data_IF_536707833701
#
_entry.id   IF_536707833701
#
_cell.length_a   1.000
_cell.length_b   1.000
_cell.length_c   1.000
_cell.angle_alpha   90.00
_cell.angle_beta   90.00
_cell.angle_gamma   90.00
#
_symmetry.space_group_name_H-M   'P 1'
#
loop_
_entity.id
_entity.type
_entity.pdbx_description
1 polymer ?
#
# COMPACT_ATOMS: atom_id res chain seq x y z
N UNK A 1 -6.55 -57.12 -25.55
CA UNK A 1 -5.56 -58.20 -26.52
C UNK A 1 -4.44 -58.29 -25.94
N UNK A 2 -4.03 -59.50 -26.17
CA UNK A 2 -2.87 -60.41 -25.60
C UNK A 2 -1.93 -59.98 -23.66
N UNK A 3 -2.19 -60.90 -23.12
CA UNK A 3 -1.72 -62.22 -22.58
C UNK A 3 -0.69 -61.58 -21.43
N UNK A 4 -1.28 -62.43 -20.25
CA UNK A 4 -0.20 -63.61 -20.07
C UNK A 4 1.37 -63.47 -19.23
N UNK A 5 1.11 -63.72 -18.14
CA UNK A 5 2.22 -64.66 -17.83
C UNK A 5 1.75 -65.20 -16.02
N UNK A 6 1.86 -66.66 -16.25
CA UNK A 6 1.44 -67.13 -14.97
C UNK A 6 2.76 -68.34 -15.00
N UNK A 7 3.68 -67.86 -13.92
CA UNK A 7 4.17 -69.49 -13.84
C UNK A 7 4.80 -69.26 -12.35
N UNK A 8 4.01 -71.07 -11.89
CA UNK A 8 4.53 -71.62 -10.56
C UNK A 8 5.56 -72.19 -10.55
N UNK A 9 5.53 -72.89 -9.36
CA UNK A 9 6.41 -73.69 -8.86
C UNK A 9 7.63 -73.89 -8.62
N UNK A 10 8.39 -73.96 -7.36
CA UNK A 10 9.42 -74.75 -6.48
C UNK A 10 9.50 -74.23 -5.05
N UNK A 11 8.86 -75.04 -4.36
CA UNK A 11 9.08 -76.20 -3.36
C UNK A 11 10.26 -76.23 -2.36
N UNK A 12 9.52 -77.18 -1.24
CA UNK A 12 10.42 -77.61 -0.32
C UNK A 12 10.09 -77.21 1.49
N UNK A 13 9.13 -77.52 1.98
CA UNK A 13 9.43 -78.49 3.08
C UNK A 13 9.43 -78.45 3.74
N UNK A 14 9.71 -78.62 5.10
CA UNK A 14 8.32 -78.39 6.43
C UNK A 14 8.97 -78.02 7.80
N UNK A 15 7.95 -78.59 8.96
CA UNK A 15 8.42 -78.45 9.92
C UNK A 15 8.91 -77.09 11.03
N UNK A 16 8.28 -76.62 12.21
CA UNK A 16 8.02 -77.07 13.09
C UNK A 16 6.78 -76.23 14.18
N UNK A 17 6.07 -76.78 14.37
CA UNK A 17 5.30 -76.51 15.74
C UNK A 17 3.68 -75.53 15.65
N UNK A 18 2.53 -76.32 15.43
CA UNK A 18 1.25 -75.76 16.16
C UNK A 18 0.93 -74.71 16.30
N UNK A 19 -0.26 -74.44 15.01
CA UNK A 19 -1.43 -74.41 16.05
C UNK A 19 -2.84 -74.58 15.06
N UNK A 20 -3.52 -75.18 15.48
CA UNK A 20 -4.72 -75.74 15.03
C UNK A 20 -5.93 -74.32 15.66
N UNK A 21 -6.73 -73.74 14.25
CA UNK A 21 -8.02 -73.20 14.68
C UNK A 21 -9.07 -73.36 15.48
N UNK A 22 -9.48 -71.91 15.43
CA UNK A 22 -10.74 -71.70 15.76
C UNK A 22 -10.72 -70.29 16.78
N UNK A 23 -11.38 -69.11 16.07
CA UNK A 23 -12.61 -69.14 15.70
C UNK A 23 -13.13 -68.25 17.10
N UNK A 24 -13.62 -66.92 16.80
CA UNK A 24 -14.38 -66.16 17.74
C UNK A 24 -14.11 -65.81 18.81
N UNK A 25 -13.74 -64.65 19.61
CA UNK A 25 -14.05 -63.54 20.73
C UNK A 25 -13.60 -62.60 20.18
N UNK A 26 -14.69 -61.67 19.94
CA UNK A 26 -14.82 -60.40 19.85
C UNK A 26 -14.66 -59.83 21.54
N UNK A 27 -12.99 -59.72 21.71
CA UNK A 27 -13.04 -58.77 22.88
C UNK A 27 -12.05 -57.12 22.47
N UNK A 28 -13.07 -55.80 22.73
CA UNK A 28 -12.37 -54.83 22.67
C UNK A 28 -12.01 -55.33 23.78
N UNK A 29 -10.16 -54.74 23.16
CA UNK A 29 -9.35 -53.86 24.03
C UNK A 29 -9.35 -52.38 23.82
N UNK A 30 -9.93 -52.00 24.60
CA UNK A 30 -9.94 -49.73 25.02
C UNK A 30 -8.43 -50.14 24.99
N UNK A 31 -8.20 -49.37 23.98
CA UNK A 31 -6.73 -48.74 23.97
C UNK A 31 -7.14 -46.99 24.62
N UNK A 32 -7.21 -46.41 25.31
CA UNK A 32 -7.17 -45.33 25.74
C UNK A 32 -5.69 -44.64 25.15
N UNK A 33 -5.67 -43.92 24.01
CA UNK A 33 -4.19 -42.90 24.45
C UNK A 33 -5.64 -41.27 24.27
N UNK A 34 -6.14 -40.94 25.17
CA UNK A 34 -6.67 -39.73 25.13
C UNK A 34 -5.35 -39.20 25.52
N UNK A 35 -4.21 -38.68 24.67
CA UNK A 35 -3.30 -36.87 24.64
C UNK A 35 -4.42 -35.98 23.71
N UNK A 36 -5.65 -35.71 24.75
CA UNK A 36 -5.79 -34.44 25.25
C UNK A 36 -4.67 -33.88 25.54
N UNK A 37 -3.81 -33.30 24.39
CA UNK A 37 -2.66 -32.43 24.93
C UNK A 37 -3.96 -30.86 25.02
N UNK A 38 -4.01 -30.25 25.89
CA UNK A 38 -4.81 -28.99 26.14
C UNK A 38 -4.77 -28.39 24.67
N UNK A 39 -5.70 -27.68 23.65
CA UNK A 39 -5.56 -27.16 22.89
C UNK A 39 -4.76 -25.71 23.01
N UNK A 40 -3.79 -25.73 23.05
CA UNK A 40 -3.18 -23.86 23.43
C UNK A 40 -4.04 -23.11 23.33
N UNK A 41 -4.45 -22.30 24.28
CA UNK A 41 -5.43 -21.21 24.15
C UNK A 41 -4.85 -19.79 22.84
N UNK A 42 -5.89 -19.43 22.23
CA UNK A 42 -5.04 -19.02 21.06
C UNK A 42 -5.52 -17.43 21.40
N UNK A 43 -4.58 -16.17 21.12
CA UNK A 43 -4.81 -15.03 20.98
C UNK A 43 -4.82 -15.20 19.35
N UNK A 44 -5.40 -13.49 18.98
CA UNK A 44 -5.12 -13.23 17.68
C UNK A 44 -4.26 -11.51 17.36
N UNK A 45 -3.52 -11.45 16.50
CA UNK A 45 -2.46 -10.10 16.69
C UNK A 45 -2.42 -9.59 15.32
N UNK A 46 -2.76 -8.45 14.99
CA UNK A 46 -3.12 -7.55 14.19
C UNK A 46 -2.18 -6.56 13.98
N UNK A 47 -1.47 -5.90 13.10
CA UNK A 47 -0.59 -4.69 13.45
C UNK A 47 -1.24 -3.44 11.97
N UNK A 48 -1.46 -2.09 12.44
CA UNK A 48 -1.44 -1.28 11.65
C UNK A 48 -0.24 0.01 11.86
N UNK A 49 0.75 0.61 10.82
CA UNK A 49 1.19 1.56 10.39
C UNK A 49 0.86 2.79 10.50
N UNK A 50 0.79 3.45 11.50
CA UNK A 50 0.36 4.55 11.36
C UNK A 50 1.95 5.76 11.34
N UNK A 51 2.84 5.56 11.51
CA UNK A 51 4.19 5.77 12.17
C UNK A 51 5.00 6.27 10.26
N UNK A 52 4.92 7.85 10.34
CA UNK A 52 5.19 8.62 8.95
C UNK A 52 6.50 8.38 8.58
N UNK A 53 7.29 8.00 10.03
CA UNK A 53 9.27 8.12 9.82
C UNK A 53 9.36 6.28 9.57
N UNK A 54 8.36 5.29 8.55
CA UNK A 54 8.85 4.07 8.25
C UNK A 54 8.17 3.92 7.11
N UNK A 55 8.73 2.99 6.22
CA UNK A 55 8.38 2.70 5.15
C UNK A 55 7.61 1.18 5.06
N UNK A 56 8.47 0.17 5.33
CA UNK A 56 7.29 -0.86 5.71
C UNK A 56 8.05 -2.31 6.56
N UNK A 57 7.54 -1.54 7.90
CA UNK A 57 8.03 -2.22 9.33
C UNK A 57 7.74 -3.58 9.02
N UNK A 58 8.52 -4.53 9.79
CA UNK A 58 8.65 -5.84 10.29
C UNK A 58 8.17 -5.73 11.88
N UNK A 59 6.72 -6.66 12.25
CA UNK A 59 6.43 -6.97 13.57
C UNK A 59 6.48 -7.96 13.92
N UNK A 60 7.69 -8.12 14.99
CA UNK A 60 7.70 -9.65 15.56
C UNK A 60 6.91 -9.58 17.10
N UNK A 61 6.85 -10.63 17.42
CA UNK A 61 7.33 -11.52 18.79
C UNK A 61 8.03 -12.58 18.93
N UNK A 62 8.62 -12.15 20.10
CA UNK A 62 10.40 -12.29 20.79
C UNK A 62 10.98 -12.77 19.39
N UNK A 63 11.74 -13.42 18.82
CA UNK A 63 12.39 -13.71 17.67
C UNK A 63 11.59 -13.79 16.47
N UNK A 64 11.00 -14.38 16.76
CA UNK A 64 9.57 -14.54 14.78
C UNK A 64 9.40 -13.82 14.71
N UNK A 65 9.52 -13.28 13.39
CA UNK A 65 8.56 -12.60 12.17
C UNK A 65 7.42 -12.78 11.88
N UNK A 66 6.49 -11.85 12.49
CA UNK A 66 4.80 -12.22 12.31
C UNK A 66 4.31 -12.00 10.97
N UNK A 67 4.65 -10.15 10.72
CA UNK A 67 3.89 -9.83 9.73
C UNK A 67 4.37 -8.53 9.33
N UNK A 68 4.24 -7.43 8.81
CA UNK A 68 4.59 -6.54 8.37
C UNK A 68 3.01 -5.53 7.75
N UNK A 69 3.51 -4.31 7.64
CA UNK A 69 2.79 -3.29 7.13
C UNK A 69 3.59 -1.80 6.94
N UNK A 70 2.84 -1.46 5.40
CA UNK A 70 3.41 -0.45 5.00
C UNK A 70 2.57 1.08 5.48
N UNK A 71 3.24 2.32 5.60
CA UNK A 71 2.42 3.31 5.90
C UNK A 71 0.66 3.07 5.93
N UNK A 72 -0.01 3.27 6.08
CA UNK A 72 -1.60 3.25 6.11
C UNK A 72 -2.71 1.68 5.85
N UNK A 73 -1.51 1.13 6.10
CA UNK A 73 -2.14 -0.39 5.91
C UNK A 73 -2.06 -1.03 7.04
N UNK A 74 -2.57 -2.48 7.06
CA UNK A 74 -2.75 -3.48 8.41
C UNK A 74 -2.10 -4.37 8.01
N UNK A 75 -1.63 -5.33 8.72
CA UNK A 75 -1.03 -6.82 8.30
C UNK A 75 -2.24 -7.65 8.34
N UNK A 76 -2.21 -8.90 8.03
CA UNK A 76 -2.64 -10.15 7.75
C UNK A 76 -3.47 -10.49 9.57
N UNK A 77 -4.42 -10.85 10.11
CA UNK A 77 -4.56 -11.09 11.33
C UNK A 77 -3.88 -12.50 11.68
N UNK A 78 -3.44 -12.87 12.70
CA UNK A 78 -2.07 -13.88 12.85
C UNK A 78 -2.64 -14.73 14.30
N UNK A 79 -3.14 -16.04 14.27
CA UNK A 79 -2.94 -16.91 15.11
C UNK A 79 -1.87 -17.01 15.99
N UNK A 80 -1.47 -16.42 17.05
CA UNK A 80 -0.88 -17.26 18.23
C UNK A 80 -0.68 -17.91 19.43
N UNK A 81 -0.33 -18.18 20.00
CA UNK A 81 0.00 -18.28 21.69
C UNK A 81 -0.81 -17.72 22.69
N UNK A 82 -1.42 -17.94 23.72
CA UNK A 82 -1.72 -17.18 24.83
C UNK A 82 -0.39 -16.97 25.51
N UNK A 83 0.30 -15.88 25.79
CA UNK A 83 1.41 -16.07 26.91
C UNK A 83 1.79 -14.52 26.40
N UNK A 84 3.31 -14.55 27.40
CA UNK A 84 3.92 -12.44 27.51
C UNK A 84 4.81 -13.09 26.10
N UNK A 85 5.05 -11.62 25.35
CA UNK A 85 6.01 -11.83 24.57
C UNK A 85 6.48 -10.54 24.33
N UNK A 86 7.79 -10.36 23.97
CA UNK A 86 8.52 -9.50 23.44
C UNK A 86 7.95 -8.75 22.55
N UNK A 87 7.27 -7.52 22.21
CA UNK A 87 7.31 -7.04 20.83
C UNK A 87 8.21 -6.63 20.25
N UNK A 88 8.62 -6.88 19.25
CA UNK A 88 9.91 -6.01 18.74
C UNK A 88 9.46 -5.25 16.99
N UNK A 89 9.29 -3.99 16.55
CA UNK A 89 9.11 -3.27 14.83
C UNK A 89 10.56 -3.37 14.66
N UNK A 90 10.72 -3.44 13.51
CA UNK A 90 12.03 -3.34 12.97
C UNK A 90 11.82 -3.06 11.57
N UNK A 91 12.33 -2.05 11.29
CA UNK A 91 12.28 -1.46 9.72
C UNK A 91 13.14 -2.71 8.85
N UNK A 92 12.08 -2.87 8.08
CA UNK A 92 12.70 -4.20 6.64
C UNK A 92 13.96 -3.88 6.60
N UNK A 93 14.86 -5.15 7.00
CA UNK A 93 16.49 -4.98 6.44
C UNK A 93 17.23 -4.47 7.38
N UNK A 94 16.44 -4.08 8.82
CA UNK A 94 17.42 -3.57 10.00
C UNK A 94 17.48 -4.93 10.98
N UNK A 95 18.57 -4.18 11.46
CA UNK A 95 18.90 -5.38 12.73
C UNK A 95 18.64 -4.95 13.99
N UNK A 96 18.19 -3.16 14.32
CA UNK A 96 17.73 -2.55 15.52
C UNK A 96 16.61 -2.53 14.95
N UNK A 97 15.81 -2.76 16.57
CA UNK A 97 14.56 -2.42 16.66
C UNK A 97 14.38 -1.41 16.40
N UNK A 98 13.01 -0.48 15.83
CA UNK A 98 12.38 1.12 16.17
C UNK A 98 11.91 0.80 17.34
N UNK A 99 11.15 0.24 18.15
CA UNK A 99 10.36 -0.36 19.53
C UNK A 99 10.68 -1.73 19.53
N UNK A 100 10.63 -1.50 21.15
CA UNK A 100 10.72 -3.11 21.91
C UNK A 100 9.97 -3.19 23.28
N UNK A 101 9.06 -3.52 23.43
CA UNK A 101 8.17 -3.54 24.77
C UNK A 101 7.61 -5.27 25.05
N UNK A 102 7.16 -5.61 26.04
CA UNK A 102 6.82 -6.50 26.88
C UNK A 102 5.52 -6.59 26.56
N UNK A 103 5.05 -7.31 25.80
CA UNK A 103 3.34 -7.70 25.91
C UNK A 103 2.50 -8.78 26.12
N UNK A 104 1.38 -9.08 26.78
CA UNK A 104 0.71 -10.08 27.34
C UNK A 104 -0.70 -10.41 26.46
N UNK A 105 -0.63 -11.21 25.75
CA UNK A 105 -1.91 -11.74 25.22
C UNK A 105 -2.72 -12.83 25.61
N UNK A 106 -4.45 -12.37 25.56
CA UNK A 106 -4.83 -12.91 26.35
C UNK A 106 -5.63 -13.87 25.31
N UNK A 107 -6.57 -15.08 25.90
CA UNK A 107 -7.21 -15.88 25.33
C UNK A 107 -8.29 -15.23 24.07
N UNK A 108 -8.90 -15.69 23.14
CA UNK A 108 -9.74 -15.25 22.52
C UNK A 108 -10.12 -13.93 21.98
N UNK A 109 -8.97 -13.07 22.45
CA UNK A 109 -8.88 -11.86 22.07
C UNK A 109 -8.16 -11.65 20.76
N UNK A 110 -8.69 -10.49 20.07
CA UNK A 110 -7.74 -9.75 19.12
C UNK A 110 -7.22 -8.66 19.64
N UNK A 111 -5.63 -8.17 19.45
CA UNK A 111 -4.59 -7.44 19.50
C UNK A 111 -4.85 -6.40 18.67
N UNK A 112 -4.95 -5.55 18.35
CA UNK A 112 -4.10 -4.64 17.34
C UNK A 112 -3.34 -3.17 18.29
N UNK A 113 -2.48 -3.47 17.47
CA UNK A 113 -0.78 -2.86 18.03
C UNK A 113 -0.91 -1.42 16.44
N UNK A 114 -1.23 -0.53 16.47
CA UNK A 114 -1.07 0.83 16.08
C UNK A 114 0.18 1.69 15.97
N UNK A 115 1.18 1.63 15.13
CA UNK A 115 1.80 1.91 15.20
C UNK A 115 2.08 3.55 15.55
N UNK A 116 2.91 4.20 15.77
CA UNK A 116 2.67 5.64 16.06
C UNK A 116 4.24 6.24 16.00
N UNK A 117 4.44 7.85 15.23
CA UNK A 117 5.88 8.30 15.67
C UNK A 117 5.92 10.01 16.05
N UNK A 118 6.34 10.51 16.37
CA UNK A 118 6.03 11.76 17.25
C UNK A 118 7.60 12.23 16.97
N UNK A 119 8.73 13.12 16.19
CA UNK A 119 9.82 13.31 16.25
C UNK A 119 10.74 12.41 16.16
N UNK A 120 10.14 11.34 15.54
CA UNK A 120 11.34 10.08 15.47
C UNK A 120 11.50 9.21 16.34
N UNK A 121 10.70 9.48 17.40
CA UNK A 121 10.30 8.67 18.32
C UNK A 121 9.31 7.61 17.79
N UNK A 122 9.18 5.95 18.00
CA UNK A 122 8.62 5.13 17.64
C UNK A 122 7.75 4.75 18.87
N UNK A 123 6.65 4.62 19.18
CA UNK A 123 5.10 3.86 20.27
C UNK A 123 4.35 3.53 19.76
N UNK A 124 3.64 3.05 20.51
CA UNK A 124 2.22 2.10 19.61
C UNK A 124 0.90 2.47 21.21
N UNK A 125 -0.36 2.36 19.87
CA UNK A 125 -1.51 2.01 20.42
C UNK A 125 -2.06 0.70 20.60
N UNK A 126 -2.69 0.30 21.76
CA UNK A 126 -2.76 -1.24 22.16
C UNK A 126 -4.21 -1.18 22.15
N UNK A 127 -4.89 -2.35 21.10
CA UNK A 127 -6.04 -2.41 21.41
C UNK A 127 -6.54 -3.48 21.82
N UNK A 128 -7.71 -4.15 22.42
CA UNK A 128 -7.79 -5.74 22.78
C UNK A 128 -9.31 -5.87 22.93
N UNK A 129 -9.91 -6.62 21.79
CA UNK A 129 -11.44 -6.77 22.44
C UNK A 129 -11.72 -8.41 21.93
N UNK A 130 -12.67 -8.84 22.52
CA UNK A 130 -13.17 -10.73 22.23
C UNK A 130 -13.05 -10.64 20.40
N UNK A 131 -12.60 -11.87 19.84
CA UNK A 131 -12.47 -11.95 18.47
C UNK A 131 -13.91 -12.12 17.94
N UNK A 132 -14.86 -13.15 18.95
CA UNK A 132 -15.52 -13.78 18.46
C UNK A 132 -16.60 -13.35 19.34
N UNK A 133 -17.43 -11.97 18.70
CA UNK A 133 -18.36 -11.83 19.29
C UNK A 133 -19.84 -11.69 18.53
N UNK A 134 -21.05 -12.04 19.16
CA UNK A 134 -22.36 -11.65 19.05
C UNK A 134 -22.97 -10.75 18.65
N UNK A 135 -23.35 -10.16 17.90
CA UNK A 135 -23.63 -8.84 17.01
C UNK A 135 -24.74 -8.68 16.60
N UNK A 136 -25.21 -9.48 16.50
CA UNK A 136 -27.14 -9.33 15.92
C UNK A 136 -27.49 -8.18 15.17
N UNK A 137 -26.95 -8.63 13.94
CA UNK A 137 -27.25 -7.45 12.93
C UNK A 137 -26.25 -5.90 13.19
N UNK A 138 -25.58 -6.37 14.59
CA UNK A 138 -24.77 -4.69 14.68
C UNK A 138 -23.50 -4.71 14.06
N UNK A 139 -22.38 -3.93 14.19
CA UNK A 139 -21.02 -3.86 14.42
C UNK A 139 -20.65 -3.06 15.40
N UNK A 140 -19.61 -3.13 15.68
CA UNK A 140 -18.53 -2.18 17.07
C UNK A 140 -17.73 -1.25 16.28
N UNK A 141 -17.22 0.26 16.48
CA UNK A 141 -16.86 1.10 15.94
C UNK A 141 -15.75 1.57 17.08
N UNK A 142 -14.28 1.05 17.23
CA UNK A 142 -13.32 2.17 18.15
C UNK A 142 -12.96 3.22 17.07
N UNK A 143 -12.81 4.31 17.84
CA UNK A 143 -12.04 5.56 17.32
C UNK A 143 -10.57 6.01 17.50
N UNK A 144 -9.57 6.46 16.70
CA UNK A 144 -8.60 7.04 16.84
C UNK A 144 -8.13 7.92 16.44
N UNK A 145 -7.37 8.91 17.04
CA UNK A 145 -6.99 9.82 16.35
C UNK A 145 -5.38 9.99 16.01
N UNK A 146 -4.87 9.96 15.25
CA UNK A 146 -2.93 9.96 14.64
C UNK A 146 -2.56 11.63 13.74
N UNK A 147 -4.00 12.33 13.88
CA UNK A 147 -3.63 13.25 12.73
C UNK A 147 -3.15 15.08 13.71
N UNK A 148 -1.73 15.07 13.40
CA UNK A 148 -1.17 15.75 14.50
C UNK A 148 -1.89 17.34 13.88
N UNK A 149 -2.34 17.24 12.59
CA UNK A 149 -2.49 18.56 12.31
C UNK A 149 -4.00 19.25 13.14
N UNK A 150 -4.82 18.09 13.71
CA UNK A 150 -5.71 18.13 14.60
C UNK A 150 -5.58 17.39 15.35
N UNK A 151 -5.35 17.76 16.89
CA UNK A 151 -5.26 16.94 17.75
C UNK A 151 -6.58 16.67 18.97
N UNK A 152 -7.22 17.29 18.11
CA UNK A 152 -8.86 17.08 19.12
C UNK A 152 -9.32 16.82 18.59
N UNK A 153 -10.61 15.91 18.09
CA UNK A 153 -11.46 15.94 17.68
C UNK A 153 -12.82 15.43 18.03
N UNK A 154 -14.07 16.02 17.51
CA UNK A 154 -15.21 15.31 17.18
C UNK A 154 -15.63 14.29 16.32
N UNK A 155 -16.27 13.01 16.44
CA UNK A 155 -15.86 12.13 15.60
C UNK A 155 -18.08 11.77 15.19
N UNK A 156 -18.39 12.06 14.50
CA UNK A 156 -20.03 11.46 14.44
C UNK A 156 -20.13 11.02 13.04
N UNK A 157 -21.31 10.59 13.60
CA UNK A 157 -21.51 9.18 12.45
C UNK A 157 -23.34 9.48 12.04
N UNK A 158 -23.50 9.45 11.16
CA UNK A 158 -24.86 9.52 10.45
C UNK A 158 -25.34 8.03 9.63
N UNK A 159 -26.25 8.05 8.77
CA UNK A 159 -26.65 7.19 8.12
C UNK A 159 -26.40 7.80 6.86
N UNK A 160 -25.98 6.81 6.02
CA UNK A 160 -25.50 7.60 4.55
C UNK A 160 -26.26 8.77 3.82
N UNK A 161 -27.82 8.60 4.20
CA UNK A 161 -28.49 9.47 3.52
C UNK A 161 -28.99 10.51 4.41
N UNK A 162 -27.73 10.60 5.34
CA UNK A 162 -28.54 11.91 6.35
C UNK A 162 -27.25 13.12 6.59
N UNK A 163 -27.56 14.48 7.02
CA UNK A 163 -26.71 15.30 6.72
C UNK A 163 -25.91 15.04 8.06
N UNK A 164 -25.17 16.20 8.27
CA UNK A 164 -24.38 16.30 9.65
C UNK A 164 -25.15 16.75 10.27
N UNK A 165 -26.84 17.70 10.59
CA UNK A 165 -27.86 18.23 11.64
C UNK A 165 -28.03 16.72 12.37
N UNK A 166 -28.12 15.81 11.64
CA UNK A 166 -28.88 14.36 11.72
C UNK A 166 -27.55 13.00 12.75
N UNK A 167 -26.95 13.82 12.86
CA UNK A 167 -25.53 13.22 13.01
C UNK A 167 -25.00 12.88 14.32
N UNK A 168 -24.93 11.71 15.35
CA UNK A 168 -24.74 11.71 16.36
C UNK A 168 -23.51 11.81 16.54
N UNK A 169 -22.84 12.60 17.54
CA UNK A 169 -21.31 12.47 18.34
C UNK A 169 -21.63 10.73 19.08
N UNK A 170 -19.86 10.06 18.47
CA UNK A 170 -19.76 9.22 18.98
C UNK A 170 -18.72 8.81 20.31
N UNK A 171 -17.66 10.04 20.00
CA UNK A 171 -16.82 10.35 20.82
C UNK A 171 -16.15 11.56 20.52
N UNK A 172 -15.48 12.26 21.37
CA UNK A 172 -14.31 13.36 21.22
C UNK A 172 -12.50 12.52 21.36
N UNK A 173 -12.20 12.52 20.52
CA UNK A 173 -11.31 11.70 20.62
C UNK A 173 -9.58 12.88 20.50
N UNK A 174 -8.71 12.07 21.21
CA UNK A 174 -7.12 13.48 21.52
C UNK A 174 -6.13 12.47 20.63
N UNK A 175 -5.26 13.06 20.36
CA UNK A 175 -4.03 13.12 19.53
C UNK A 175 -3.43 11.85 20.45
N UNK A 176 -3.43 10.20 19.75
CA UNK A 176 -2.58 9.35 19.57
C UNK A 176 -3.45 8.21 21.10
N UNK A 177 -4.90 9.09 20.98
CA UNK A 177 -5.72 8.15 21.95
C UNK A 177 -6.93 7.24 21.41
N UNK A 178 -7.53 6.27 21.73
CA UNK A 178 -8.45 5.07 21.16
C UNK A 178 -9.67 5.63 21.84
N UNK A 179 -10.50 5.95 21.80
CA UNK A 179 -12.15 5.82 22.43
C UNK A 179 -11.94 4.37 23.19
N UNK A 180 -12.23 5.02 24.45
CA UNK A 180 -12.65 3.71 25.63
C UNK A 180 -13.54 2.54 25.75
N UNK A 181 -14.93 3.06 24.84
CA UNK A 181 -15.61 2.43 24.26
C UNK A 181 -16.18 1.60 22.96
N UNK A 182 -16.83 1.16 22.39
CA UNK A 182 -17.14 1.00 21.09
C UNK A 182 -18.16 1.34 20.80
N UNK A 183 -18.51 2.28 20.06
CA UNK A 183 -19.72 2.75 19.81
C UNK A 183 -20.28 1.44 19.11
N UNK A 184 -21.59 1.00 18.76
CA UNK A 184 -22.22 -0.15 18.32
C UNK A 184 -23.86 1.08 17.77
N UNK A 185 -23.65 0.24 16.45
CA UNK A 185 -24.61 0.99 14.99
C UNK A 185 -24.57 -0.45 14.38
N UNK A 186 -25.99 -0.48 14.02
CA UNK A 186 -26.81 -1.59 13.16
C UNK A 186 -25.87 -1.83 11.23
N UNK A 187 -25.30 -2.86 10.88
CA UNK A 187 -24.66 -2.67 10.02
C UNK A 187 -25.15 -1.72 8.75
N UNK A 188 -24.46 -1.67 7.88
CA UNK A 188 -25.18 -0.42 6.63
C UNK A 188 -23.96 0.49 6.09
N UNK A 189 -24.54 1.77 5.77
CA UNK A 189 -23.61 2.24 5.38
C UNK A 189 -23.85 3.50 5.73
N UNK A 190 -22.79 4.63 6.16
CA UNK A 190 -22.81 5.53 7.24
C UNK A 190 -22.10 6.97 6.18
N UNK A 191 -22.51 7.96 6.89
CA UNK A 191 -21.39 9.21 6.56
C UNK A 191 -20.62 9.14 7.92
N UNK A 192 -19.28 9.57 8.00
CA UNK A 192 -18.50 9.79 9.39
C UNK A 192 -18.36 11.33 8.81
N UNK A 193 -18.03 12.32 9.62
CA UNK A 193 -18.21 13.74 10.39
C UNK A 193 -16.65 14.01 11.21
N UNK A 194 -15.98 14.27 11.02
CA UNK A 194 -14.78 14.74 12.10
C UNK A 194 -14.87 16.80 12.15
N UNK A 195 -15.19 17.01 13.04
CA UNK A 195 -15.01 18.20 13.88
C UNK A 195 -14.40 18.68 14.84
N UNK A 196 -13.96 20.12 14.93
CA UNK A 196 -13.30 20.64 15.92
C UNK A 196 -13.86 20.78 17.13
N UNK A 197 -13.70 20.36 18.24
CA UNK A 197 -14.27 19.94 19.45
C UNK A 197 -15.73 20.82 20.21
N UNK A 198 -16.56 20.70 19.83
CA UNK A 198 -17.75 21.68 20.05
C UNK A 198 -18.15 22.24 18.58
N UNK A 199 -17.46 22.16 17.44
CA UNK A 199 -18.05 22.97 16.50
C UNK A 199 -19.38 22.86 15.62
N UNK A 200 -19.71 23.92 15.17
CA UNK A 200 -21.54 22.95 14.31
C UNK A 200 -21.26 22.80 12.96
N UNK A 201 -20.09 22.48 12.51
CA UNK A 201 -19.64 22.42 10.98
C UNK A 201 -18.44 21.93 11.03
N UNK A 202 -18.40 20.31 10.33
CA UNK A 202 -17.56 19.47 10.04
C UNK A 202 -16.16 20.00 8.95
N UNK A 203 -15.53 19.64 9.76
CA UNK A 203 -13.80 19.75 8.66
C UNK A 203 -13.71 18.88 7.61
N UNK A 204 -14.48 17.52 7.75
CA UNK A 204 -13.79 16.92 7.42
C UNK A 204 -15.38 15.94 6.88
N UNK A 205 -16.04 15.20 5.68
CA UNK A 205 -17.26 14.60 5.39
C UNK A 205 -16.94 13.60 4.70
N UNK A 206 -16.24 12.29 5.17
CA UNK A 206 -16.24 10.75 4.25
C UNK A 206 -18.08 10.50 4.33
N UNK A 207 -18.29 10.19 2.77
CA UNK A 207 -19.14 9.67 2.74
C UNK A 207 -19.45 8.12 2.49
N UNK A 208 -20.57 7.85 2.29
CA UNK A 208 -20.90 5.90 2.25
C UNK A 208 -19.40 5.40 2.83
N UNK A 209 -19.23 5.37 4.09
CA UNK A 209 -18.47 4.41 4.62
C UNK A 209 -18.95 2.77 4.75
N UNK A 210 -18.93 1.70 4.61
CA UNK A 210 -19.62 0.28 4.62
C UNK A 210 -19.14 -0.58 5.21
N UNK A 211 -19.87 -0.48 6.82
CA UNK A 211 -19.87 -1.02 7.69
C UNK A 211 -21.41 -2.67 7.47
N UNK A 212 -20.56 -3.13 6.70
CA UNK A 212 -21.80 -4.45 5.74
C UNK A 212 -21.61 -5.56 6.70
N UNK A 213 -20.32 -6.36 7.83
CA UNK A 213 -20.07 -6.94 8.56
C UNK A 213 -20.35 -7.05 10.15
N UNK A 214 -21.18 -7.80 10.56
CA UNK A 214 -21.33 -8.56 12.17
C UNK A 214 -20.06 -8.21 12.54
N UNK A 215 -18.93 -7.19 12.89
CA UNK A 215 -18.00 -7.36 13.13
C UNK A 215 -17.63 -6.19 14.02
N UNK A 216 -16.00 -5.88 14.78
CA UNK A 216 -15.40 -4.85 15.05
C UNK A 216 -14.50 -4.04 14.10
N UNK A 217 -15.07 -2.77 13.77
CA UNK A 217 -14.29 -2.07 12.78
C UNK A 217 -13.55 -0.95 13.43
N UNK A 218 -11.96 -0.24 13.26
CA UNK A 218 -11.77 0.62 14.02
C UNK A 218 -11.34 2.21 13.00
N UNK A 219 -12.05 3.01 13.03
CA UNK A 219 -11.82 3.84 12.37
C UNK A 219 -10.56 5.10 13.25
N UNK A 220 -9.57 4.93 11.94
CA UNK A 220 -7.97 5.80 12.31
C UNK A 220 -8.41 6.84 11.19
N UNK A 221 -8.05 8.02 12.05
CA UNK A 221 -7.99 9.69 11.78
C UNK A 221 -6.82 10.21 11.24
N UNK A 222 -5.93 10.37 10.48
CA UNK A 222 -4.82 11.00 10.14
C UNK A 222 -4.66 11.68 9.18
N UNK A 223 -3.53 12.20 9.22
CA UNK A 223 -3.06 13.48 8.11
C UNK A 223 -2.41 12.49 6.82
N UNK A 224 -2.69 13.44 5.64
CA UNK A 224 -2.37 13.09 4.66
C UNK A 224 -0.75 13.48 4.15
N UNK A 225 -0.35 12.77 3.45
CA UNK A 225 1.41 13.27 3.48
C UNK A 225 1.21 13.82 1.82
N UNK A 226 2.35 14.22 1.48
CA UNK A 226 2.70 14.62 0.12
C UNK A 226 2.18 15.74 -0.36
N UNK A 227 1.66 15.35 -1.60
CA UNK A 227 1.28 16.28 -2.52
C UNK A 227 0.17 17.23 -1.99
N UNK A 228 -0.90 16.09 -1.72
CA UNK A 228 -2.15 16.86 -0.82
C UNK A 228 -1.78 16.48 0.85
N UNK A 229 -0.65 17.46 0.56
CA UNK A 229 -0.39 17.59 2.83
C UNK A 229 -1.72 18.34 2.79
N UNK A 230 -1.79 18.81 4.56
CA UNK A 230 -2.59 19.97 5.23
C UNK A 230 -4.52 19.35 4.99
N UNK A 231 -4.48 18.06 4.54
CA UNK A 231 -5.68 16.96 4.42
C UNK A 231 -5.68 15.86 5.61
N UNK A 232 -6.93 15.69 5.59
CA UNK A 232 -7.51 14.16 6.73
C UNK A 232 -7.32 13.57 5.56
N UNK A 233 -7.26 12.09 6.24
CA UNK A 233 -7.72 10.96 5.48
C UNK A 233 -8.55 10.48 7.00
N UNK A 234 -9.42 9.35 6.64
CA UNK A 234 -10.20 8.22 7.52
C UNK A 234 -10.01 6.73 7.46
N UNK A 235 -9.44 5.80 7.89
CA UNK A 235 -8.91 4.66 7.70
C UNK A 235 -9.69 3.58 8.34
N UNK A 236 -10.44 2.67 7.85
CA UNK A 236 -11.33 1.79 8.51
C UNK A 236 -10.37 0.59 8.22
N UNK A 237 -10.40 -0.45 9.65
CA UNK A 237 -9.37 -1.31 10.01
C UNK A 237 -10.68 -2.54 10.18
N UNK A 238 -10.40 -3.63 9.08
CA UNK A 238 -11.58 -4.58 9.61
C UNK A 238 -10.17 -6.27 9.96
N UNK A 239 -10.97 -7.25 10.28
CA UNK A 239 -9.92 -8.39 10.76
C UNK A 239 -9.56 -8.91 8.89
N UNK A 240 -8.43 -7.73 8.28
CA UNK A 240 -7.72 -8.28 6.83
C UNK A 240 -6.96 -7.18 7.03
N UNK A 241 -5.29 -7.96 5.96
CA UNK A 241 -4.62 -6.81 5.80
C UNK A 241 -5.02 -5.38 4.68
N UNK A 242 -6.26 -5.56 3.84
CA UNK A 242 -7.40 -4.46 3.38
C UNK A 242 -7.60 -3.48 3.99
N UNK A 243 -7.32 -1.97 4.12
CA UNK A 243 -7.45 -1.01 4.75
C UNK A 243 -8.26 -0.25 3.92
N UNK A 244 -9.69 0.44 4.26
CA UNK A 244 -10.79 1.04 3.80
C UNK A 244 -10.05 2.34 3.45
N UNK A 245 -10.13 3.18 2.55
CA UNK A 245 -8.95 4.87 2.92
C UNK A 245 -10.61 5.52 2.62
N UNK A 246 -10.75 6.49 3.23
CA UNK A 246 -12.36 7.65 2.83
C UNK A 246 -11.18 9.47 2.92
N UNK A 247 -10.69 9.80 1.54
CA UNK A 247 -10.44 11.39 1.91
C UNK A 247 -11.87 12.03 2.07
N UNK A 248 -12.07 13.27 2.33
CA UNK A 248 -13.09 14.42 2.50
C UNK A 248 -13.68 14.38 0.72
N UNK A 249 -14.81 14.05 1.17
CA UNK A 249 -16.32 14.67 -0.07
C UNK A 249 -15.44 15.37 -1.08
N UNK A 250 -15.24 16.64 -0.61
CA UNK A 250 -15.44 17.58 -1.16
C UNK A 250 -13.49 18.18 -1.50
N UNK A 251 -12.31 17.17 -1.05
CA UNK A 251 -11.37 17.43 -0.81
C UNK A 251 -10.70 18.11 -1.85
N UNK A 252 -9.63 18.66 -1.95
CA UNK A 252 -9.12 19.17 -3.72
C UNK A 252 -8.44 17.93 -4.23
N UNK A 253 -8.20 17.85 -5.21
CA UNK A 253 -7.54 17.01 -6.10
C UNK A 253 -6.28 17.98 -6.46
N UNK A 254 -4.84 17.75 -6.79
CA UNK A 254 -3.86 18.18 -7.44
C UNK A 254 -3.47 17.13 -8.63
N UNK A 255 -2.78 18.22 -9.45
CA UNK A 255 -1.70 17.39 -10.67
C UNK A 255 -0.62 18.46 -10.85
N UNK A 256 0.64 16.89 -11.49
CA UNK A 256 1.65 18.22 -11.92
C UNK A 256 1.83 17.68 -13.18
N UNK A 257 2.44 18.39 -13.83
CA UNK A 257 2.98 18.09 -15.31
C UNK A 257 4.26 17.82 -16.14
N UNK A 258 4.59 16.94 -16.57
CA UNK A 258 5.98 16.43 -17.04
C UNK A 258 5.99 16.98 -18.49
N UNK A 259 6.70 17.25 -19.07
CA UNK A 259 6.98 18.01 -20.30
C UNK A 259 7.98 17.06 -20.41
N UNK A 260 7.62 15.92 -21.92
CA UNK A 260 8.69 14.82 -22.51
C UNK A 260 9.32 14.88 -23.67
N UNK A 261 8.75 16.02 -24.31
CA UNK A 261 8.81 16.23 -25.84
C UNK A 261 10.19 17.69 -26.14
N UNK A 262 10.51 17.34 -27.53
CA UNK A 262 11.94 18.35 -27.66
C UNK A 262 11.29 19.69 -28.14
N UNK A 263 10.41 20.38 -27.59
CA UNK A 263 9.64 21.24 -28.07
C UNK A 263 8.83 21.75 -26.15
N UNK A 264 9.32 23.49 -26.09
CA UNK A 264 8.11 23.91 -24.75
C UNK A 264 7.06 23.64 -25.61
N UNK A 265 5.78 23.65 -24.80
CA UNK A 265 4.42 23.65 -24.51
C UNK A 265 3.41 24.56 -23.99
N UNK A 266 2.31 24.73 -24.41
CA UNK A 266 1.16 25.52 -23.63
C UNK A 266 0.22 24.80 -23.55
N UNK A 267 -0.39 24.50 -22.00
CA UNK A 267 -1.04 23.03 -21.35
C UNK A 267 -2.30 24.40 -21.31
N UNK A 268 -4.15 23.72 -21.70
CA UNK A 268 -5.16 24.60 -21.13
C UNK A 268 -5.91 23.54 -20.23
N UNK A 269 -6.34 23.88 -19.57
CA UNK A 269 -8.24 22.54 -18.59
C UNK A 269 -9.11 23.76 -18.96
N UNK A 270 -10.15 22.76 -20.04
CA UNK A 270 -11.15 23.25 -20.42
C UNK A 270 -11.49 25.01 -21.16
N UNK A 271 -10.22 24.85 -21.66
CA UNK A 271 -9.87 26.11 -22.64
C UNK A 271 -8.76 27.27 -22.10
N UNK A 272 -8.97 27.02 -20.59
CA UNK A 272 -8.38 28.11 -19.81
C UNK A 272 -6.34 27.70 -20.01
N UNK A 273 -5.73 29.02 -20.26
CA UNK A 273 -4.21 28.34 -19.97
C UNK A 273 -4.01 28.33 -19.00
N UNK A 274 -3.02 27.19 -18.30
CA UNK A 274 -2.82 26.82 -16.90
C UNK A 274 -0.94 26.63 -16.89
N UNK A 275 -0.69 26.59 -17.65
CA UNK A 275 0.76 26.04 -18.14
C UNK A 275 1.80 26.68 -19.21
N UNK A 276 2.44 27.02 -18.67
CA UNK A 276 3.90 26.85 -20.12
C UNK A 276 4.82 25.89 -19.91
N UNK A 277 5.64 24.68 -20.42
CA UNK A 277 6.71 24.19 -19.97
C UNK A 277 7.51 24.16 -20.53
N UNK A 278 8.99 24.31 -20.59
CA UNK A 278 10.26 23.82 -21.30
C UNK A 278 10.52 22.12 -21.65
N UNK A 279 11.18 22.18 -22.18
CA UNK A 279 11.46 20.63 -22.59
C UNK A 279 11.79 20.38 -21.44
N UNK A 280 11.75 18.78 -21.26
CA UNK A 280 12.10 17.70 -19.86
C UNK A 280 11.54 18.77 -18.41
N UNK A 281 11.15 19.87 -18.84
CA UNK A 281 9.78 20.11 -16.98
C UNK A 281 9.38 19.43 -16.45
N UNK A 282 9.94 19.07 -15.22
CA UNK A 282 8.23 19.00 -14.12
C UNK A 282 7.63 20.54 -13.92
N UNK A 283 7.07 20.20 -14.03
CA UNK A 283 5.95 21.44 -13.25
C UNK A 283 5.67 21.20 -12.43
N UNK A 284 4.98 22.53 -11.94
CA UNK A 284 4.52 22.55 -10.04
C UNK A 284 2.88 21.74 -10.12
N UNK A 285 2.91 21.40 -8.34
CA UNK A 285 1.31 21.29 -8.38
C UNK A 285 0.60 22.42 -9.06
N UNK A 286 -0.80 22.16 -9.39
CA UNK A 286 -2.47 22.59 -9.50
C UNK A 286 -3.32 22.22 -8.63
N UNK A 287 -3.94 22.66 -8.00
CA UNK A 287 -5.15 22.45 -7.31
C UNK A 287 -6.48 22.21 -8.03
N UNK A 288 -6.95 21.49 -8.17
CA UNK A 288 -8.24 20.83 -8.46
C UNK A 288 -10.08 20.49 -7.97
N UNK A 289 -10.63 20.96 -8.30
CA UNK A 289 -11.71 20.79 -7.76
C UNK A 289 -11.90 19.31 -8.25
N UNK A 290 -12.76 18.05 -7.61
CA UNK A 290 -13.43 17.16 -8.37
C UNK A 290 -14.19 17.56 -9.29
N UNK A 291 -13.94 16.70 -9.96
CA UNK A 291 -14.45 16.94 -11.82
C UNK A 291 -13.83 16.00 -13.01
N UNK A 292 -13.78 16.43 -14.14
CA UNK A 292 -13.99 15.69 -15.53
C UNK A 292 -12.97 16.91 -16.01
N UNK A 293 -12.04 17.54 -16.49
CA UNK A 293 -11.66 18.19 -17.28
C UNK A 293 -11.02 18.11 -18.57
N UNK A 294 -11.23 19.13 -19.99
CA UNK A 294 -10.38 18.73 -21.11
C UNK A 294 -9.11 19.34 -21.08
N UNK A 295 -8.03 18.04 -21.05
CA UNK A 295 -6.42 18.93 -21.16
C UNK A 295 -6.38 19.08 -22.49
N UNK A 296 -5.82 20.01 -22.84
CA UNK A 296 -5.47 20.42 -24.29
C UNK A 296 -3.91 21.17 -24.25
N UNK A 297 -3.07 20.54 -25.23
CA UNK A 297 -1.58 21.24 -25.63
C UNK A 297 -1.49 21.94 -27.16
N UNK A 298 -0.64 22.93 -26.97
CA UNK A 298 -0.21 24.03 -28.11
C UNK A 298 1.12 24.15 -28.08
N UNK A 299 1.69 24.08 -28.95
CA UNK A 299 2.92 24.76 -29.49
C UNK A 299 2.82 26.39 -28.98
N UNK A 300 4.62 26.65 -29.57
CA UNK A 300 4.86 28.38 -29.35
C UNK A 300 4.38 29.13 -30.47
N UNK A 301 3.52 28.10 -30.94
CA UNK A 301 3.17 29.13 -32.62
C UNK A 301 1.58 28.87 -32.31
N UNK A 302 0.97 28.50 -31.30
CA UNK A 302 -0.59 28.25 -30.82
C UNK A 302 -1.27 27.26 -31.72
N UNK A 303 0.04 26.21 -32.67
CA UNK A 303 -0.47 25.02 -33.03
C UNK A 303 -0.70 23.42 -32.19
N UNK A 304 -2.29 23.45 -32.50
CA UNK A 304 -2.75 22.29 -31.32
C UNK A 304 -1.82 21.19 -31.72
N UNK A 305 -1.21 20.56 -30.33
CA UNK A 305 -1.28 19.25 -30.42
C UNK A 305 -1.79 18.13 -30.04
N UNK A 306 -2.66 18.22 -29.19
CA UNK A 306 -3.78 17.46 -28.10
C UNK A 306 -4.36 18.32 -28.04
N UNK A 307 -5.32 17.36 -28.21
CA UNK A 307 -7.16 18.19 -28.22
C UNK A 307 -7.90 17.15 -27.16
N UNK A 308 -8.54 17.71 -26.45
CA UNK A 308 -9.19 17.26 -25.21
C UNK A 308 -9.36 16.13 -25.18
N UNK A 309 -8.08 15.72 -24.68
CA UNK A 309 -7.30 14.42 -23.29
C UNK A 309 -8.04 14.61 -21.97
N UNK A 310 -8.77 13.70 -21.44
CA UNK A 310 -10.00 13.33 -20.39
C UNK A 310 -8.67 13.29 -19.04
N UNK A 311 -9.04 14.68 -18.68
CA UNK A 311 -8.34 14.73 -17.00
C UNK A 311 -9.14 14.36 -15.65
N UNK A 312 -9.72 13.25 -15.13
CA UNK A 312 -10.66 13.11 -13.71
C UNK A 312 -9.48 13.16 -12.94
N UNK A 313 -9.83 14.12 -12.05
CA UNK A 313 -9.35 14.87 -11.11
C UNK A 313 -10.74 14.08 -9.25
N UNK A 314 -10.12 13.23 -9.22
CA UNK A 314 -10.92 12.81 -7.80
C UNK A 314 -10.25 13.40 -6.24
N UNK A 315 -11.43 13.48 -5.79
CA UNK A 315 -11.50 13.99 -4.21
C UNK A 315 -10.16 13.82 -3.53
N UNK A 316 -9.19 14.33 -3.22
CA UNK A 316 -7.70 14.14 -1.96
C UNK A 316 -6.61 13.36 -2.84
N UNK A 317 -6.76 13.26 -4.55
CA UNK A 317 -5.67 12.61 -4.87
C UNK A 317 -4.76 13.78 -5.65
N UNK A 318 -3.59 12.99 -6.02
CA UNK A 318 -2.46 13.80 -6.73
C UNK A 318 -2.40 12.84 -8.07
N UNK A 319 -1.88 13.72 -8.83
CA UNK A 319 -1.50 13.04 -10.58
C UNK A 319 -0.36 13.85 -10.74
N UNK A 320 0.31 12.90 -11.29
CA UNK A 320 1.31 12.73 -12.52
C UNK A 320 0.75 13.11 -13.82
N UNK A 321 0.63 13.98 -15.14
CA UNK A 321 0.62 14.27 -16.46
C UNK A 321 1.55 14.14 -16.77
N UNK A 322 1.96 13.33 -17.83
CA UNK A 322 2.66 13.07 -18.87
C UNK A 322 2.48 13.12 -20.19
N UNK A 323 3.38 14.15 -20.66
CA UNK A 323 2.85 14.64 -22.28
C UNK A 323 4.22 13.94 -23.01
N UNK A 324 3.77 13.02 -23.76
CA UNK A 324 5.14 12.55 -24.61
C UNK A 324 4.24 12.08 -26.56
N UNK A 325 5.25 11.56 -26.61
CA UNK A 325 5.00 11.27 -28.11
C UNK A 325 4.59 9.78 -28.43
N UNK A 326 3.72 9.42 -29.20
CA UNK A 326 3.48 7.71 -29.26
C UNK A 326 4.59 7.27 -30.58
N UNK A 327 3.92 6.14 -30.98
CA UNK A 327 4.89 5.56 -32.26
C UNK A 327 4.77 6.40 -33.48
N UNK A 328 3.62 7.08 -33.86
CA UNK A 328 3.24 8.19 -34.84
C UNK A 328 3.75 9.42 -34.74
N UNK A 329 4.61 9.63 -33.60
CA UNK A 329 4.90 11.41 -33.31
C UNK A 329 3.75 11.94 -33.14
N UNK A 330 2.61 11.58 -32.45
CA UNK A 330 1.32 12.11 -32.07
C UNK A 330 1.75 12.31 -30.51
N UNK A 331 1.26 13.39 -29.94
CA UNK A 331 1.18 13.63 -28.53
C UNK A 331 -0.08 12.77 -27.98
N UNK A 332 0.19 12.06 -26.95
CA UNK A 332 -0.59 11.49 -25.93
C UNK A 332 -0.05 12.38 -24.38
N UNK A 333 -1.09 11.86 -23.53
CA UNK A 333 -1.33 12.15 -22.06
C UNK A 333 -1.27 11.47 -21.08
N UNK A 334 -0.51 10.79 -20.45
CA UNK A 334 -0.73 9.60 -19.48
C UNK A 334 -0.82 10.32 -17.78
N UNK A 335 -2.20 10.28 -17.43
CA UNK A 335 -2.04 10.45 -15.82
C UNK A 335 -1.72 9.46 -15.16
N UNK A 336 -0.69 9.68 -13.69
CA UNK A 336 -0.59 8.42 -13.11
C UNK A 336 -0.72 9.07 -11.16
N UNK A 337 -1.27 8.44 -11.04
CA UNK A 337 -1.61 8.54 -9.50
C UNK A 337 -0.39 8.57 -8.61
N UNK A 338 -0.21 9.65 -8.20
CA UNK A 338 1.03 9.99 -7.31
C UNK A 338 0.77 9.24 -6.10
N UNK A 339 1.96 8.95 -4.94
CA UNK A 339 1.67 8.01 -3.56
C UNK A 339 1.34 9.72 -2.72
N UNK A 340 0.39 9.17 -1.89
CA UNK A 340 0.04 10.42 -0.39
C UNK A 340 1.15 9.49 0.66
N UNK A 341 1.95 8.56 0.34
CA UNK A 341 2.34 7.72 1.42
C UNK A 341 4.03 9.10 1.63
N UNK A 342 4.24 9.25 3.25
CA UNK A 342 5.25 9.99 3.56
C UNK A 342 6.93 9.01 2.86
N UNK A 343 7.73 10.59 2.40
CA UNK A 343 8.57 9.93 1.53
C UNK A 343 10.26 10.26 2.17
N UNK A 344 10.07 10.42 3.61
CA UNK A 344 11.35 10.23 4.51
C UNK A 344 12.54 9.16 4.73
N UNK A 345 11.95 7.71 4.88
CA UNK A 345 12.80 7.12 4.85
C UNK A 345 13.32 6.52 3.46
N UNK A 346 12.25 6.37 2.39
CA UNK A 346 12.27 5.62 1.14
C UNK A 346 11.83 7.02 0.39
N UNK A 347 11.82 6.80 -1.06
CA UNK A 347 11.00 7.49 -1.87
C UNK A 347 10.48 6.59 -3.04
N UNK A 348 9.21 7.05 -3.44
CA UNK A 348 8.31 6.83 -4.76
C UNK A 348 8.92 6.83 -5.61
N UNK A 349 9.36 6.50 -6.56
CA UNK A 349 9.99 6.68 -8.08
C UNK A 349 9.05 5.96 -9.48
N UNK A 350 8.59 7.23 -10.10
CA UNK A 350 7.63 7.03 -10.91
C UNK A 350 8.46 6.67 -12.33
N UNK A 351 8.24 5.62 -13.02
CA UNK A 351 9.36 5.07 -13.76
C UNK A 351 8.40 4.52 -14.98
N UNK A 352 8.47 5.73 -16.27
CA UNK A 352 7.85 5.51 -17.32
C UNK A 352 8.69 5.43 -18.49
N UNK A 353 8.74 4.41 -19.53
CA UNK A 353 8.76 4.13 -20.95
C UNK A 353 8.31 5.17 -21.36
N UNK A 354 8.69 6.01 -22.46
CA UNK A 354 8.60 6.28 -22.84
C UNK A 354 9.16 6.63 -24.51
N UNK A 355 10.22 5.30 -24.89
CA UNK A 355 10.95 5.29 -25.85
C UNK A 355 10.06 4.10 -26.68
N UNK A 356 9.43 4.83 -28.25
CA UNK A 356 8.70 3.84 -28.81
C UNK A 356 9.50 2.75 -29.80
N UNK A 357 10.94 2.82 -29.99
CA UNK A 357 11.61 2.07 -30.57
C UNK A 357 11.86 0.61 -29.87
N UNK A 358 11.15 0.09 -28.48
CA UNK A 358 11.56 -0.90 -28.00
C UNK A 358 10.30 -1.30 -27.24
N UNK A 359 9.79 -2.57 -27.39
CA UNK A 359 8.78 -3.08 -26.76
C UNK A 359 8.87 -3.30 -25.64
N UNK A 360 9.76 -3.53 -25.00
CA UNK A 360 10.23 -3.36 -23.50
C UNK A 360 11.53 -3.18 -23.38
N UNK A 361 11.91 -1.98 -21.88
CA UNK A 361 13.34 -2.11 -21.70
C UNK A 361 13.38 -2.71 -20.17
N UNK A 362 14.70 -2.72 -19.61
CA UNK A 362 14.70 -2.84 -17.81
C UNK A 362 15.18 -1.91 -17.82
N UNK A 363 14.88 -0.92 -16.25
CA UNK A 363 15.80 -0.26 -15.65
C UNK A 363 16.34 -1.02 -14.43
N UNK A 364 17.39 -0.51 -13.96
CA UNK A 364 18.29 -1.08 -12.67
C UNK A 364 18.85 0.17 -12.00
N UNK A 365 18.37 0.24 -10.77
CA UNK A 365 18.73 1.29 -9.59
C UNK A 365 19.77 0.89 -8.54
N UNK A 366 21.29 0.99 -9.16
CA UNK A 366 22.33 0.18 -8.49
C UNK A 366 23.08 1.18 -7.80
N UNK A 367 23.43 0.56 -6.58
CA UNK A 367 24.15 0.76 -5.25
C UNK A 367 25.65 0.84 -5.51
N UNK A 368 26.84 1.35 -4.86
CA UNK A 368 27.81 1.45 -4.98
C UNK A 368 28.36 0.19 -4.62
N UNK A 369 27.85 -1.12 -4.17
CA UNK A 369 28.56 -2.20 -3.73
C UNK A 369 27.92 -3.15 -5.03
N UNK A 370 26.48 -2.43 -5.67
CA UNK A 370 25.98 -3.57 -6.79
C UNK A 370 26.60 -2.98 -8.34
N UNK A 371 25.70 -4.31 -9.61
CA UNK A 371 26.47 -4.25 -10.85
C UNK A 371 24.89 -4.39 -11.06
N UNK A 372 25.24 -4.32 -12.60
CA UNK A 372 23.38 -4.30 -13.19
C UNK A 372 23.28 -5.67 -13.14
N UNK A 373 23.97 -6.96 -12.91
CA UNK A 373 23.23 -8.37 -12.50
C UNK A 373 22.80 -8.44 -11.51
N UNK A 374 23.38 -7.51 -10.01
CA UNK A 374 23.19 -7.54 -8.50
C UNK A 374 22.56 -6.76 -8.12
N UNK A 375 22.03 -5.66 -8.52
CA UNK A 375 20.85 -5.10 -8.37
C UNK A 375 19.95 -5.20 -7.79
N UNK A 376 19.45 -4.78 -6.64
CA UNK A 376 18.33 -5.34 -5.90
C UNK A 376 17.53 -4.67 -6.48
N UNK A 377 17.33 -3.54 -6.90
CA UNK A 377 16.15 -2.51 -6.83
C UNK A 377 16.06 -2.37 -8.41
N UNK A 378 15.14 -2.98 -9.69
CA UNK A 378 15.20 -3.07 -10.67
C UNK A 378 13.60 -3.40 -11.74
N UNK A 379 13.60 -3.04 -12.50
CA UNK A 379 12.52 -2.75 -13.08
C UNK A 379 12.57 -4.03 -14.80
N UNK A 380 11.96 -4.73 -14.79
CA UNK A 380 12.18 -5.72 -16.05
C UNK A 380 11.17 -5.84 -16.78
N UNK A 381 10.96 -5.54 -18.54
CA UNK A 381 10.22 -5.68 -19.07
C UNK A 381 8.90 -4.59 -19.23
N UNK A 382 9.60 -3.54 -19.05
CA UNK A 382 8.91 -2.38 -19.00
C UNK A 382 8.12 -1.78 -20.08
N UNK A 383 6.81 -2.37 -20.35
CA UNK A 383 6.46 -1.72 -21.75
C UNK A 383 6.34 -0.28 -21.83
N UNK A 384 6.53 -0.11 -23.60
CA UNK A 384 6.05 1.30 -23.82
C UNK A 384 4.91 1.73 -23.29
N UNK A 385 4.83 3.08 -22.99
CA UNK A 385 3.39 3.64 -22.41
C UNK A 385 2.78 2.80 -21.18
N UNK A 386 4.03 2.19 -20.63
CA UNK A 386 3.61 1.82 -19.13
C UNK A 386 4.72 2.55 -18.28
N UNK A 387 3.59 2.53 -16.91
CA UNK A 387 4.90 3.03 -15.90
C UNK A 387 4.62 1.88 -14.91
N UNK A 388 5.40 2.25 -13.66
CA UNK A 388 5.67 1.38 -13.08
C UNK A 388 6.27 2.38 -11.41
N UNK A 389 5.69 1.85 -10.43
CA UNK A 389 6.05 2.71 -9.03
C UNK A 389 7.13 1.86 -8.48
N UNK A 390 7.99 2.43 -7.93
CA UNK A 390 9.20 1.35 -7.36
C UNK A 390 9.39 2.52 -5.65
N UNK A 391 9.27 1.70 -4.29
CA UNK A 391 9.83 2.80 -3.07
C UNK A 391 11.48 2.31 -3.14
N UNK A 392 11.75 3.07 -3.48
CA UNK A 392 13.65 3.14 -3.09
C UNK A 392 14.10 3.72 -1.72
N UNK A 393 14.62 2.91 -0.61
CA UNK A 393 15.56 3.24 0.42
C UNK A 393 16.39 4.60 -0.02
N UNK A 394 16.41 6.01 0.87
CA UNK A 394 17.48 6.92 0.96
C UNK A 394 18.90 6.17 0.26
N UNK A 395 19.16 6.15 -0.18
CA UNK A 395 20.96 6.01 -0.67
C UNK A 395 21.52 6.74 -1.97
N UNK A 396 23.21 6.06 -2.64
CA UNK A 396 23.09 6.49 -3.58
C UNK A 396 22.67 5.45 -4.49
N UNK A 397 22.38 6.37 -6.18
CA UNK A 397 22.08 4.84 -6.94
C UNK A 397 22.72 5.63 -8.67
N UNK A 398 23.23 4.98 -9.06
CA UNK A 398 22.95 4.88 -10.90
C UNK A 398 22.04 4.23 -10.95
N UNK A 399 21.75 5.04 -12.22
CA UNK A 399 20.79 4.37 -13.42
C UNK A 399 21.14 3.54 -14.36
N UNK A 400 20.67 2.66 -14.60
CA UNK A 400 20.81 1.94 -15.89
C UNK A 400 19.86 1.72 -17.08
N UNK A 401 19.57 1.94 -17.55
CA UNK A 401 18.39 2.02 -18.93
C UNK A 401 19.03 0.61 -19.76
N UNK A 402 18.29 -0.71 -20.00
CA UNK A 402 18.98 -2.07 -20.76
C UNK A 402 17.74 -2.41 -21.80
N UNK A 403 18.40 -2.51 -22.93
CA UNK A 403 17.35 -3.46 -23.78
C UNK A 403 18.12 -4.42 -23.52
N UNK A 404 17.04 -5.76 -23.90
CA UNK A 404 17.44 -6.90 -23.77
C UNK A 404 16.79 -7.33 -24.92
N UNK A 405 17.48 -8.46 -26.40
CA UNK A 405 16.73 -8.70 -27.10
C UNK A 405 16.52 -9.79 -27.13
N UNK A 406 15.25 -10.42 -28.38
CA UNK A 406 14.76 -12.01 -28.68
C UNK A 406 16.28 -13.10 -27.89
N UNK A 407 17.70 -12.90 -28.37
CA UNK A 407 18.44 -13.89 -28.78
C UNK A 407 19.52 -13.49 -27.36
N UNK A 408 18.55 -12.77 -26.30
CA UNK A 408 19.24 -12.54 -24.74
C UNK A 408 20.67 -11.69 -24.65
N UNK A 409 20.62 -11.50 -26.41
CA UNK A 409 21.82 -9.81 -26.55
C UNK A 409 21.35 -8.68 -25.62
N UNK A 410 22.15 -8.24 -24.49
CA UNK A 410 22.01 -6.63 -23.42
C UNK A 410 22.83 -5.84 -23.79
N UNK A 411 21.84 -4.62 -24.46
CA UNK A 411 22.54 -3.80 -24.78
C UNK A 411 22.14 -2.60 -23.56
N UNK A 412 23.28 -1.78 -23.52
CA UNK A 412 23.47 -0.27 -22.53
C UNK A 412 22.96 1.06 -23.25
N UNK A 413 21.61 1.49 -23.03
CA UNK A 413 21.30 2.57 -23.32
C UNK A 413 21.48 3.43 -22.81
N UNK A 414 21.86 3.78 -21.85
CA UNK A 414 21.98 5.31 -20.88
C UNK A 414 22.27 4.72 -19.57
N UNK A 415 23.53 5.53 -18.77
CA UNK A 415 23.86 5.77 -17.70
C UNK A 415 23.63 6.73 -16.96
N UNK A 416 23.37 6.95 -15.74
CA UNK A 416 23.30 8.28 -14.38
C UNK A 416 24.71 8.01 -14.41
N UNK A 417 25.38 9.68 -13.68
CA UNK A 417 26.28 9.20 -12.67
C UNK A 417 25.62 8.71 -11.36
N UNK A 418 25.98 8.39 -10.17
CA UNK A 418 25.14 8.31 -8.99
C UNK A 418 25.11 9.38 -8.33
N UNK A 419 23.77 9.52 -7.95
CA UNK A 419 23.17 10.48 -7.46
C UNK A 419 22.91 9.93 -6.33
N UNK A 420 22.52 11.08 -4.99
CA UNK A 420 21.84 10.90 -3.47
C UNK A 420 19.91 11.09 -3.44
N UNK A 421 18.97 10.13 -3.23
CA UNK A 421 17.83 10.35 -3.37
C UNK A 421 17.49 11.45 -1.63
N UNK A 422 16.65 12.75 -2.31
CA UNK A 422 16.22 13.61 -0.82
C UNK A 422 15.42 12.74 -0.65
N UNK A 423 15.29 13.30 1.02
CA UNK A 423 13.67 12.97 1.86
C UNK A 423 12.70 13.90 1.14
N UNK A 424 11.49 13.38 1.31
CA UNK A 424 10.31 13.79 0.87
C UNK A 424 10.31 14.64 -0.49
N UNK A 425 11.09 14.38 -1.24
CA UNK A 425 10.61 14.35 -2.56
C UNK A 425 10.72 13.10 -3.65
N UNK A 426 9.82 13.39 -4.46
CA UNK A 426 9.19 12.35 -5.62
C UNK A 426 9.94 12.80 -6.78
N UNK A 427 10.16 10.85 -7.07
CA UNK A 427 10.57 11.08 -8.14
C UNK A 427 9.92 10.51 -9.14
N UNK A 428 10.11 11.34 -10.45
CA UNK A 428 9.86 10.89 -11.96
C UNK A 428 11.21 10.03 -12.85
N UNK A 429 11.15 8.93 -13.05
CA UNK A 429 12.53 9.21 -14.04
C UNK A 429 11.80 8.23 -15.50
N UNK A 430 12.14 8.64 -16.39
CA UNK A 430 11.28 8.89 -17.94
C UNK A 430 12.86 7.89 -18.93
N UNK A 431 12.70 7.28 -18.93
CA UNK A 431 13.14 6.71 -20.42
C UNK A 431 12.72 7.51 -21.73
N UNK A 432 13.77 8.29 -22.12
CA UNK A 432 13.14 9.13 -23.48
C UNK A 432 13.94 8.92 -24.73
N UNK A 433 13.65 9.30 -25.91
CA UNK A 433 14.34 9.34 -27.20
C UNK A 433 15.24 10.76 -27.03
N UNK A 434 16.80 10.90 -27.43
CA UNK A 434 17.48 11.98 -27.29
C UNK A 434 18.53 11.46 -28.23
N UNK A 435 18.15 12.22 -29.39
CA UNK A 435 19.39 12.36 -30.48
C UNK A 435 20.73 12.93 -30.25
N UNK A 436 20.45 13.84 -29.31
CA UNK A 436 22.03 14.26 -28.60
C UNK A 436 22.68 12.92 -28.03
N UNK A 437 22.46 12.09 -27.53
CA UNK A 437 22.83 10.81 -25.95
C UNK A 437 23.83 10.24 -27.66
N UNK A 438 24.66 9.55 -27.14
CA UNK A 438 25.72 8.38 -28.36
C UNK A 438 24.75 7.43 -28.56
N UNK A 439 24.19 6.97 -27.64
CA UNK A 439 23.14 6.11 -27.93
C UNK A 439 21.93 6.00 -28.37
N UNK A 440 20.76 7.32 -28.61
CA UNK A 440 20.07 7.72 -28.97
C UNK A 440 18.66 7.56 -28.18
N UNK A 441 19.10 7.46 -27.07
CA UNK A 441 18.51 7.50 -25.61
C UNK A 441 19.10 7.75 -24.28
N UNK A 442 18.02 8.51 -23.48
CA UNK A 442 18.17 8.59 -22.48
C UNK A 442 17.70 8.48 -20.83
N UNK A 443 18.25 8.11 -19.68
CA UNK A 443 17.49 8.26 -18.84
C UNK A 443 17.44 9.62 -18.29
N UNK A 444 15.93 10.62 -17.65
CA UNK A 444 16.06 11.46 -16.97
C UNK A 444 15.32 11.30 -15.77
N UNK A 445 15.92 11.77 -14.29
CA UNK A 445 15.70 11.49 -13.04
C UNK A 445 15.26 13.23 -12.71
N UNK A 446 14.37 13.49 -12.13
CA UNK A 446 14.05 14.81 -12.04
C UNK A 446 12.20 14.44 -10.44
N UNK A 447 12.13 15.84 -10.12
CA UNK A 447 11.59 15.52 -8.80
C UNK A 447 10.50 17.05 -8.60
#
# INVERSE_FOLDING_TARGET
MKTSLSILLSSFTPVVARSLTLGAALTLAACGSSSDEPEQSKSYVQFYNGATATANPTFKLDDTSISSASFAEASNVISVDTADYTLDVTETGSNSPLLSDEISLSQDQKHLFIMTSADEQFDYLSLSFAREKELEDQFDLYLTNLAASQPQLDIYLSEATESFADATLLDSVTLHEISNDASRNATGKYNVYLAEAGADAPLFVGKNLDFSFENTYVLVVRDQHGPIAEQLAVDVILNSSSVAHYAHQDAQAQFRLYNSLTQPVQVALDNSNIASLATAELGTYYQLAKGDYSLSVRDTNDQLLLNSALLTAAAGESQLVLLYQNENNQLEALAIKESDKPQIQANDVIVSNLVADFSRLNIYFIREDETIATARHNIKNLEFKKQHSLNLPKDYYAIALVHVAENGSTTLLDKTDSLMLQADARYLLTAEQDDSAPSGYRVNLTF
#
